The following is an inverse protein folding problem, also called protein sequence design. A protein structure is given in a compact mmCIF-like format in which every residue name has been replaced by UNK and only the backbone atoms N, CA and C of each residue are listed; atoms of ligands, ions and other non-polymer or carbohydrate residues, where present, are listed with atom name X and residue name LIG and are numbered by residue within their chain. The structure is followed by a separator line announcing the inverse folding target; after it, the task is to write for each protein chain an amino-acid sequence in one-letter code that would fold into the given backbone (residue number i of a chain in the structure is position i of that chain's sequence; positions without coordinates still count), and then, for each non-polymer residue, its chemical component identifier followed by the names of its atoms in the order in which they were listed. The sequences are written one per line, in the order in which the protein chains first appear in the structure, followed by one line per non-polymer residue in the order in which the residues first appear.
data_IF_097645091429
#
_entry.id   IF_097645091429
#
_cell.length_a   1.000
_cell.length_b   1.000
_cell.length_c   1.000
_cell.angle_alpha   90.00
_cell.angle_beta   90.00
_cell.angle_gamma   90.00
#
_symmetry.space_group_name_H-M   'P 1'
#
loop_
_entity.id
_entity.type
_entity.pdbx_description
1 polymer ?
#
# COMPACT_ATOMS: atom_id res chain seq x y z
N UNK A 1 18.67 -29.35 15.83
CA UNK A 1 19.57 -29.29 14.61
C UNK A 1 18.59 -28.62 14.04
N UNK A 2 17.94 -27.26 13.82
CA UNK A 2 16.63 -27.42 12.59
C UNK A 2 17.65 -26.94 11.36
N UNK A 3 17.96 -28.07 10.27
CA UNK A 3 17.35 -27.96 9.08
C UNK A 3 16.15 -27.14 8.28
N UNK A 4 16.02 -26.08 8.66
CA UNK A 4 14.73 -25.75 8.34
C UNK A 4 15.33 -24.63 6.87
N UNK A 5 14.08 -25.33 6.58
CA UNK A 5 13.86 -24.33 5.16
C UNK A 5 12.97 -22.90 5.87
N UNK A 6 13.11 -22.02 5.48
CA UNK A 6 12.57 -20.84 5.56
C UNK A 6 11.75 -20.15 4.44
N UNK A 7 10.68 -19.55 4.55
CA UNK A 7 10.08 -18.59 3.42
C UNK A 7 10.27 -17.15 4.54
N UNK A 8 11.25 -16.52 3.18
CA UNK A 8 11.57 -14.68 3.67
C UNK A 8 10.29 -14.28 2.52
N UNK A 9 9.55 -13.04 3.01
CA UNK A 9 9.16 -12.19 2.44
C UNK A 9 9.84 -11.17 2.11
N UNK A 10 10.29 -10.67 1.03
CA UNK A 10 11.01 -9.26 0.99
C UNK A 10 10.21 -8.01 1.48
N UNK A 11 11.16 -6.83 1.30
CA UNK A 11 10.31 -5.63 1.35
C UNK A 11 9.22 -5.38 0.00
N UNK A 12 9.60 -6.08 -0.79
CA UNK A 12 9.02 -5.83 -2.26
C UNK A 12 7.83 -6.77 -2.17
N UNK A 13 7.88 -7.71 -1.40
CA UNK A 13 6.45 -8.80 -1.28
C UNK A 13 6.29 -10.06 -1.62
N UNK A 14 7.74 -10.28 -2.57
CA UNK A 14 8.53 -11.45 -2.90
C UNK A 14 9.14 -12.24 -2.24
N UNK A 15 8.29 -13.72 -2.49
CA UNK A 15 8.85 -14.63 -1.69
C UNK A 15 10.19 -15.61 -1.84
N UNK A 16 10.85 -16.12 -0.61
CA UNK A 16 11.93 -16.41 -1.55
C UNK A 16 12.25 -17.66 -0.20
N UNK A 17 12.89 -18.81 -0.70
CA UNK A 17 13.20 -19.79 -0.11
C UNK A 17 14.68 -19.62 0.27
N UNK A 18 14.85 -19.71 1.98
CA UNK A 18 16.01 -19.54 2.46
C UNK A 18 16.45 -20.48 3.49
N UNK A 19 17.78 -21.50 3.30
CA UNK A 19 18.40 -22.36 3.67
C UNK A 19 19.28 -21.64 4.98
N UNK A 20 19.12 -22.71 5.80
CA UNK A 20 20.25 -22.82 7.16
C UNK A 20 21.55 -23.31 6.52
N UNK A 21 22.57 -23.16 6.38
CA UNK A 21 24.27 -23.59 5.75
C UNK A 21 24.88 -23.63 6.95
N UNK A 22 25.79 -24.04 7.14
CA UNK A 22 27.26 -24.22 7.96
C UNK A 22 27.50 -22.22 7.96
N UNK A 23 27.39 -21.90 6.59
CA UNK A 23 28.11 -20.44 6.37
C UNK A 23 26.87 -19.07 7.00
N UNK A 24 25.93 -20.05 7.17
CA UNK A 24 24.81 -18.91 7.86
C UNK A 24 23.43 -19.11 6.63
N UNK A 25 22.65 -18.05 6.68
CA UNK A 25 21.30 -17.84 5.82
C UNK A 25 21.62 -17.82 4.51
N UNK A 26 21.10 -18.59 3.68
CA UNK A 26 21.25 -18.68 2.26
C UNK A 26 19.78 -18.52 1.44
N UNK A 27 19.96 -17.45 -0.01
CA UNK A 27 19.23 -17.66 -1.03
C UNK A 27 19.64 -18.12 -1.76
N UNK A 28 19.38 -19.19 -2.50
CA UNK A 28 20.40 -20.26 -3.76
C UNK A 28 21.66 -19.89 -3.26
N UNK A 29 22.89 -18.92 -4.41
CA UNK A 29 24.13 -19.30 -4.04
C UNK A 29 24.96 -17.96 -2.87
N UNK A 30 23.97 -17.27 -2.77
CA UNK A 30 24.20 -16.03 -1.43
C UNK A 30 24.14 -16.18 -0.40
N UNK A 31 24.42 -15.90 0.43
CA UNK A 31 24.53 -16.57 1.89
C UNK A 31 24.63 -15.21 2.91
N UNK A 32 24.08 -14.68 4.07
CA UNK A 32 24.38 -14.12 5.08
C UNK A 32 25.49 -14.55 5.92
N UNK A 33 26.29 -14.18 6.10
CA UNK A 33 27.59 -15.07 6.62
C UNK A 33 26.97 -14.63 8.32
N UNK A 34 27.22 -16.04 9.02
CA UNK A 34 26.85 -16.02 10.64
C UNK A 34 24.89 -15.50 10.91
N UNK A 35 24.21 -15.61 10.01
CA UNK A 35 22.97 -15.61 10.32
C UNK A 35 22.30 -16.74 10.64
N UNK A 36 22.10 -17.08 12.23
CA UNK A 36 21.55 -18.17 12.23
C UNK A 36 19.96 -17.91 12.46
N UNK A 37 18.43 -19.08 12.43
CA UNK A 37 17.40 -18.41 12.64
C UNK A 37 16.93 -18.45 13.76
N UNK A 38 18.04 -18.18 14.74
CA UNK A 38 17.03 -17.71 15.97
C UNK A 38 17.83 -15.77 16.17
N UNK A 39 18.38 -15.40 15.49
CA UNK A 39 19.63 -14.33 15.39
C UNK A 39 18.44 -13.16 14.31
N UNK A 40 17.77 -13.60 13.51
CA UNK A 40 17.17 -12.76 12.64
C UNK A 40 16.85 -11.71 12.58
N UNK A 41 16.24 -11.25 14.18
CA UNK A 41 15.68 -9.66 14.40
C UNK A 41 17.07 -9.08 14.58
N UNK A 42 17.74 -9.44 15.09
CA UNK A 42 19.28 -8.79 15.12
C UNK A 42 20.16 -8.15 14.00
N UNK A 43 19.95 -9.20 13.25
CA UNK A 43 20.41 -9.12 11.86
C UNK A 43 19.22 -8.03 10.72
N UNK A 44 18.45 -8.46 11.12
CA UNK A 44 17.14 -7.53 10.37
C UNK A 44 17.09 -5.84 10.54
N UNK A 45 17.67 -5.67 12.01
CA UNK A 45 17.60 -4.18 13.00
C UNK A 45 19.21 -3.57 11.97
N UNK A 46 19.85 -4.38 12.36
CA UNK A 46 21.27 -4.14 11.66
C UNK A 46 21.25 -3.68 10.24
N UNK A 47 20.35 -4.35 9.72
CA UNK A 47 20.16 -4.06 8.52
C UNK A 47 19.56 -2.58 7.33
N UNK A 48 18.79 -2.50 8.79
CA UNK A 48 17.86 -1.29 8.69
C UNK A 48 16.32 -1.82 8.46
N UNK A 49 15.93 -2.86 9.01
CA UNK A 49 14.48 -3.35 9.11
C UNK A 49 14.11 -4.02 10.28
N UNK A 50 12.66 -3.62 10.45
CA UNK A 50 11.80 -4.80 11.26
C UNK A 50 11.37 -5.78 10.90
N UNK A 51 11.04 -6.87 11.69
CA UNK A 51 10.55 -8.38 10.88
C UNK A 51 8.87 -8.60 11.73
N UNK A 52 8.72 -9.55 11.31
CA UNK A 52 7.34 -10.34 11.88
C UNK A 52 7.78 -11.22 11.61
N UNK A 53 7.32 -12.86 12.53
CA UNK A 53 7.53 -14.34 12.36
C UNK A 53 6.44 -14.85 12.29
N UNK A 54 6.08 -15.90 11.53
CA UNK A 54 5.05 -17.20 12.50
C UNK A 54 5.20 -18.72 11.45
N UNK A 55 6.13 -19.60 12.68
CA UNK A 55 6.99 -20.28 12.26
C UNK A 55 8.24 -20.36 11.63
N UNK A 56 8.32 -20.47 10.09
CA UNK A 56 8.99 -21.02 9.12
C UNK A 56 8.81 -19.66 8.27
N UNK A 57 7.86 -18.98 8.43
CA UNK A 57 7.72 -17.99 7.63
C UNK A 57 8.09 -16.66 8.13
N UNK A 58 8.86 -15.46 7.62
CA UNK A 58 9.41 -14.43 7.85
C UNK A 58 9.18 -13.26 7.20
N UNK A 59 8.64 -12.79 7.06
CA UNK A 59 9.02 -11.17 6.53
C UNK A 59 9.06 -9.97 7.17
N UNK A 60 9.96 -9.40 6.19
CA UNK A 60 10.48 -7.64 6.69
C UNK A 60 9.56 -6.43 5.88
N UNK A 61 10.04 -5.38 6.92
CA UNK A 61 9.73 -4.13 6.17
C UNK A 61 10.71 -3.36 7.01
N UNK A 62 10.90 -2.17 6.53
CA UNK A 62 11.64 -0.82 5.94
C UNK A 62 11.55 -0.97 7.91
N UNK A 63 12.59 -0.25 8.58
CA UNK A 63 12.59 0.31 9.86
C UNK A 63 11.88 1.65 9.68
N UNK A 64 11.43 2.66 10.97
CA UNK A 64 10.69 3.62 10.48
C UNK A 64 12.23 4.72 10.32
N UNK A 65 13.22 4.40 10.62
CA UNK A 65 14.22 5.04 10.19
C UNK A 65 15.07 5.22 8.80
N UNK A 66 14.71 4.36 8.24
CA UNK A 66 14.97 3.36 7.02
C UNK A 66 13.94 4.46 5.72
N UNK A 67 12.59 3.83 6.57
CA UNK A 67 11.40 4.32 5.48
C UNK A 67 11.62 5.99 5.83
N UNK A 68 11.99 6.94 7.16
CA UNK A 68 11.73 8.08 7.01
C UNK A 68 12.69 8.66 6.16
N UNK A 69 14.08 8.30 5.89
CA UNK A 69 15.38 8.62 5.02
C UNK A 69 14.79 8.53 3.77
N UNK A 70 14.05 7.12 3.13
CA UNK A 70 13.68 7.07 1.77
C UNK A 70 12.60 7.97 1.88
N UNK A 71 11.55 8.38 2.63
CA UNK A 71 10.56 9.40 2.01
C UNK A 71 11.73 10.55 2.44
N UNK A 72 12.26 11.02 2.79
CA UNK A 72 12.79 12.31 3.01
C UNK A 72 13.62 13.18 2.23
N UNK A 73 13.68 12.54 1.22
CA UNK A 73 14.30 12.83 -0.50
C UNK A 73 12.91 13.86 -0.98
N UNK A 74 11.68 12.77 -0.92
CA UNK A 74 10.59 13.78 -1.64
C UNK A 74 10.61 13.52 -3.25
N UNK A 75 11.36 12.91 -3.19
CA UNK A 75 11.53 11.88 -4.41
C UNK A 75 10.25 10.36 -4.56
N UNK A 76 9.79 10.40 -5.37
CA UNK A 76 8.40 9.21 -5.34
C UNK A 76 9.25 7.69 -5.46
N UNK A 77 9.30 6.82 -4.45
CA UNK A 77 9.19 5.40 -4.51
C UNK A 77 9.34 4.90 -5.65
N UNK A 78 10.19 3.81 -6.07
CA UNK A 78 10.08 2.91 -7.07
C UNK A 78 8.60 2.44 -7.19
N UNK A 79 7.99 1.98 -8.29
CA UNK A 79 6.81 1.11 -7.57
C UNK A 79 6.37 0.43 -8.74
N UNK A 80 6.80 -1.00 -9.06
CA UNK A 80 6.88 -1.88 -9.69
C UNK A 80 5.72 -3.04 -9.80
N UNK A 81 4.77 -3.49 -10.05
CA UNK A 81 4.17 -4.64 -9.40
C UNK A 81 2.83 -5.45 -10.19
N UNK A 82 2.84 -5.95 -10.27
CA UNK A 82 1.67 -6.74 -11.60
C UNK A 82 -0.15 -6.46 -11.83
N UNK A 83 -0.14 -6.29 -13.02
CA UNK A 83 -1.44 -6.30 -12.95
C UNK A 83 -2.70 -7.38 -12.90
N UNK A 84 -4.07 -7.39 -13.04
CA UNK A 84 -4.76 -8.49 -12.64
C UNK A 84 -4.75 -9.46 -13.69
N UNK A 85 -3.46 -9.52 -14.72
CA UNK A 85 -2.97 -10.71 -15.70
C UNK A 85 -1.88 -11.03 -15.47
N UNK A 86 -1.43 -10.64 -14.36
CA UNK A 86 0.04 -10.92 -13.79
C UNK A 86 1.27 -10.34 -14.73
N UNK A 87 0.39 -9.30 -16.00
CA UNK A 87 2.06 -8.46 -16.36
C UNK A 87 2.57 -7.78 -15.46
N UNK A 88 3.96 -7.24 -15.79
CA UNK A 88 4.71 -6.15 -15.06
C UNK A 88 3.90 -5.05 -15.37
N UNK A 89 4.02 -4.07 -14.30
CA UNK A 89 3.44 -2.85 -14.58
C UNK A 89 4.16 -2.13 -13.89
N UNK A 90 4.50 -1.02 -13.66
CA UNK A 90 5.90 0.05 -13.49
C UNK A 90 5.33 1.95 -13.68
N UNK A 91 5.38 2.26 -11.91
CA UNK A 91 4.91 3.73 -12.17
C UNK A 91 5.76 4.34 -12.54
N UNK A 92 7.11 4.15 -12.58
CA UNK A 92 8.32 4.61 -13.23
C UNK A 92 8.55 4.69 -15.02
N UNK A 93 7.38 3.63 -15.24
CA UNK A 93 7.92 4.03 -16.96
C UNK A 93 6.95 5.22 -17.42
N UNK A 94 6.41 6.07 -16.20
CA UNK A 94 5.95 7.41 -16.66
C UNK A 94 6.92 8.45 -16.12
N UNK A 95 7.68 8.40 -15.57
CA UNK A 95 9.21 9.39 -15.33
C UNK A 95 9.06 10.37 -16.15
N UNK A 96 9.39 11.71 -16.45
CA UNK A 96 9.32 12.83 -16.86
C UNK A 96 8.32 13.46 -17.56
N UNK A 97 7.17 12.48 -16.92
CA UNK A 97 5.56 13.33 -16.93
C UNK A 97 5.13 13.94 -15.57
N UNK A 98 4.12 14.54 -15.49
CA UNK A 98 3.02 14.57 -14.61
C UNK A 98 2.48 13.31 -14.32
N UNK A 99 2.60 12.90 -13.52
CA UNK A 99 2.46 11.69 -12.86
C UNK A 99 1.12 11.33 -11.68
N UNK A 100 -0.11 10.21 -11.67
CA UNK A 100 -0.90 10.45 -10.57
C UNK A 100 -0.94 9.10 -10.25
N UNK A 101 -0.58 8.74 -8.62
CA UNK A 101 -0.87 7.07 -7.92
C UNK A 101 -2.56 7.43 -7.41
N UNK A 102 -2.73 6.78 -8.05
CA UNK A 102 -4.56 6.53 -7.16
C UNK A 102 -4.63 4.88 -6.47
N UNK A 103 -4.83 4.78 -5.42
CA UNK A 103 -4.86 4.05 -4.82
C UNK A 103 -6.38 3.76 -4.05
N UNK A 104 -7.08 2.81 -4.19
CA UNK A 104 -8.11 2.11 -4.35
C UNK A 104 -7.91 0.59 -3.78
N UNK A 105 -9.51 0.03 -3.67
CA UNK A 105 -9.63 -1.48 -3.40
C UNK A 105 -11.09 -1.63 -3.90
N UNK A 106 -11.32 -3.59 -4.06
CA UNK A 106 -12.10 -3.72 -3.88
C UNK A 106 -13.00 -3.12 -2.77
N UNK A 107 -12.93 -3.82 -2.21
CA UNK A 107 -13.73 -3.49 -0.78
C UNK A 107 -14.06 -1.75 -0.70
N UNK A 108 -13.40 -1.14 -0.93
CA UNK A 108 -13.99 0.46 -0.85
C UNK A 108 -14.89 0.73 -1.73
N UNK A 109 -15.77 1.61 -1.74
CA UNK A 109 -16.38 2.47 -2.29
C UNK A 109 -15.87 2.93 -3.59
N UNK A 110 -14.73 3.74 -3.27
CA UNK A 110 -13.97 3.89 -4.33
C UNK A 110 -13.57 3.38 -5.67
N UNK A 111 -13.58 2.22 -5.32
CA UNK A 111 -13.96 0.90 -6.71
C UNK A 111 -15.06 1.23 -8.02
N UNK A 112 -15.97 2.50 -7.62
CA UNK A 112 -17.25 2.80 -7.95
C UNK A 112 -16.34 4.69 -9.27
N UNK A 113 -15.17 4.90 -8.54
CA UNK A 113 -14.73 5.95 -9.24
C UNK A 113 -14.02 6.26 -10.12
N UNK A 114 -13.52 4.62 -10.49
CA UNK A 114 -12.72 4.54 -11.55
C UNK A 114 -12.72 5.05 -12.45
N UNK A 115 -14.35 5.21 -12.76
CA UNK A 115 -14.89 6.19 -14.22
C UNK A 115 -14.49 7.60 -14.22
N UNK A 116 -14.70 7.83 -12.96
CA UNK A 116 -14.17 9.52 -12.78
C UNK A 116 -13.06 9.39 -12.98
N UNK A 117 -11.83 8.52 -12.36
CA UNK A 117 -10.55 8.89 -12.81
C UNK A 117 -9.75 8.62 -14.24
N UNK A 118 -10.81 7.69 -15.31
CA UNK A 118 -10.92 7.97 -16.62
C UNK A 118 -11.12 9.27 -17.56
N UNK A 119 -12.00 9.91 -16.69
CA UNK A 119 -12.43 11.20 -17.07
C UNK A 119 -10.93 12.22 -17.51
N UNK A 120 -10.50 12.27 -16.40
CA UNK A 120 -9.53 12.94 -15.85
C UNK A 120 -8.23 12.54 -16.80
N UNK A 121 -8.13 11.26 -16.88
CA UNK A 121 -6.79 10.85 -18.13
C UNK A 121 -7.38 11.51 -19.48
N UNK A 122 -8.60 10.92 -19.93
CA UNK A 122 -8.82 11.57 -21.62
C UNK A 122 -8.76 13.06 -21.12
N UNK A 123 -9.14 14.08 -20.60
CA UNK A 123 -8.99 15.09 -20.49
C UNK A 123 -7.24 15.85 -20.08
N UNK A 124 -6.75 15.22 -19.68
CA UNK A 124 -5.65 15.57 -19.48
C UNK A 124 -4.70 14.83 -20.17
N UNK A 125 -4.73 14.00 -20.10
CA UNK A 125 -3.43 13.11 -21.22
C UNK A 125 -2.79 13.75 -22.20
N UNK A 126 -3.41 15.05 -22.98
CA UNK A 126 -2.41 15.60 -23.91
C UNK A 126 -2.11 16.61 -23.65
N UNK A 127 -2.37 17.16 -22.33
CA UNK A 127 -1.92 17.88 -21.67
C UNK A 127 -0.21 17.50 -20.60
N UNK A 128 -0.21 16.24 -20.63
CA UNK A 128 0.87 15.59 -20.18
C UNK A 128 0.48 14.40 -19.17
N UNK A 129 -0.91 14.63 -18.78
CA UNK A 129 -0.91 13.71 -17.36
C UNK A 129 -1.06 11.98 -17.80
N UNK A 130 -0.27 11.52 -16.86
CA UNK A 130 -0.25 9.53 -16.69
C UNK A 130 -0.85 9.27 -15.36
N UNK A 131 -2.19 9.01 -15.01
CA UNK A 131 -2.87 8.12 -14.23
C UNK A 131 -1.69 7.02 -14.33
N UNK A 132 -1.87 5.99 -13.30
CA UNK A 132 -1.21 4.70 -12.43
C UNK A 132 -2.28 4.11 -11.26
N UNK A 133 -3.08 3.48 -11.44
CA UNK A 133 -3.80 2.96 -10.03
C UNK A 133 -3.52 1.48 -9.43
N UNK A 134 -3.59 1.71 -8.11
CA UNK A 134 -3.05 0.79 -7.72
C UNK A 134 -4.36 -0.16 -6.98
N UNK A 135 -5.16 -1.33 -6.72
CA UNK A 135 -5.86 -2.09 -6.39
C UNK A 135 -4.74 -2.86 -4.83
N UNK A 136 -5.12 -2.26 -3.75
CA UNK A 136 -4.62 -2.68 -2.23
C UNK A 136 -5.73 -3.84 -1.33
N UNK A 137 -5.42 -5.18 -2.97
CA UNK A 137 -6.00 -6.37 -2.94
C UNK A 137 -5.36 -7.76 -2.64
N UNK A 138 -5.52 -8.36 -1.24
CA UNK A 138 -4.52 -9.58 -1.44
C UNK A 138 -4.48 -10.75 -1.99
N UNK A 139 -6.00 -10.75 -3.01
CA UNK A 139 -6.30 -11.45 -4.32
C UNK A 139 -6.57 -10.75 -5.30
N UNK A 140 -5.95 -10.57 -6.41
CA UNK A 140 -6.32 -10.13 -7.80
C UNK A 140 -7.39 -10.16 -8.34
N UNK A 141 -8.13 -10.99 -8.18
CA UNK A 141 -9.73 -11.75 -8.52
C UNK A 141 -10.49 -10.79 -7.91
N UNK A 142 -10.37 -10.55 -6.54
CA UNK A 142 -11.06 -9.23 -6.14
C UNK A 142 -11.47 -8.00 -6.60
N UNK A 143 -10.01 -7.69 -7.52
CA UNK A 143 -10.18 -6.46 -7.74
C UNK A 143 -10.89 -6.20 -9.64
N UNK A 144 -10.57 -7.93 -9.81
CA UNK A 144 -10.86 -8.05 -11.24
C UNK A 144 -12.21 -7.55 -11.83
N UNK A 145 -13.29 -7.35 -11.16
CA UNK A 145 -14.48 -7.03 -11.98
C UNK A 145 -14.30 -5.59 -12.07
N UNK A 146 -13.73 -4.65 -11.05
CA UNK A 146 -13.92 -3.64 -11.12
C UNK A 146 -13.19 -2.78 -12.42
N UNK A 147 -11.98 -3.27 -12.35
CA UNK A 147 -10.96 -2.98 -13.43
C UNK A 147 -11.72 -3.36 -14.76
N UNK A 148 -12.58 -4.61 -15.09
CA UNK A 148 -13.18 -4.93 -16.25
C UNK A 148 -14.10 -3.90 -16.75
N UNK A 149 -15.08 -3.60 -15.35
CA UNK A 149 -16.44 -3.18 -15.48
C UNK A 149 -16.34 -1.69 -15.76
N UNK A 150 -14.93 -1.02 -15.37
CA UNK A 150 -14.11 0.55 -16.08
C UNK A 150 -13.63 0.53 -17.09
N UNK A 151 -13.19 -0.41 -17.51
CA UNK A 151 -12.06 -0.43 -18.59
C UNK A 151 -10.90 0.66 -18.96
N UNK A 152 -10.38 0.66 -18.09
CA UNK A 152 -9.42 1.96 -17.95
C UNK A 152 -8.26 1.87 -19.07
N UNK A 153 -7.87 3.42 -19.73
CA UNK A 153 -6.89 3.29 -20.78
C UNK A 153 -5.61 3.59 -19.81
N UNK A 154 -5.61 3.75 -18.43
CA UNK A 154 -4.19 3.94 -17.50
C UNK A 154 -4.10 2.41 -17.01
N UNK A 155 -3.14 2.05 -16.89
CA UNK A 155 -2.53 1.27 -16.30
C UNK A 155 -2.96 0.90 -14.66
N UNK A 156 -3.42 -0.63 -14.44
CA UNK A 156 -4.23 -0.76 -13.14
C UNK A 156 -3.33 -1.87 -12.76
N UNK A 157 -2.42 -1.76 -11.33
CA UNK A 157 -1.49 -2.87 -10.57
C UNK A 157 -2.86 -3.35 -9.17
N UNK A 158 -2.15 -3.97 -9.22
CA UNK A 158 -2.92 -5.08 -7.73
C UNK A 158 -1.57 -4.77 -7.02
N UNK A 159 -1.45 -4.69 -5.23
CA UNK A 159 -0.72 -4.76 -5.16
C UNK A 159 -1.27 -5.87 -3.71
N UNK A 160 -1.12 -7.41 -3.99
CA UNK A 160 -1.64 -8.28 -2.84
C UNK A 160 -0.33 -8.32 -1.98
N UNK A 161 0.43 -7.51 -1.20
CA UNK A 161 1.50 -7.78 -1.00
C UNK A 161 2.03 -6.49 0.29
N UNK A 162 1.02 -5.21 -0.16
CA UNK A 162 0.81 -3.94 0.47
C UNK A 162 2.06 -3.45 0.52
N UNK A 163 2.89 -3.42 -0.74
CA UNK A 163 4.03 -2.36 -0.56
C UNK A 163 3.63 -0.78 -0.85
N UNK A 164 2.87 -0.74 -1.65
CA UNK A 164 2.65 0.67 -2.07
C UNK A 164 1.99 1.28 -0.87
N UNK A 165 1.22 1.28 0.01
CA UNK A 165 0.93 1.54 1.20
C UNK A 165 1.93 1.67 1.93
N UNK A 166 2.84 0.97 2.56
CA UNK A 166 4.28 0.94 2.77
C UNK A 166 5.10 2.35 2.25
N UNK A 167 5.21 1.99 1.46
CA UNK A 167 6.21 2.76 0.24
C UNK A 167 5.73 4.41 0.26
N UNK A 168 4.68 4.54 0.04
CA UNK A 168 3.84 5.86 0.15
C UNK A 168 3.84 6.59 1.31
N UNK A 169 3.09 5.44 2.57
CA UNK A 169 2.83 6.20 3.83
C UNK A 169 1.13 6.17 3.97
N UNK A 170 0.40 5.29 2.63
CA UNK A 170 -0.56 5.42 2.58
C UNK A 170 -1.42 4.48 3.76
N UNK A 171 -2.31 5.04 4.47
CA UNK A 171 -3.14 4.15 6.06
C UNK A 171 -4.65 4.38 5.32
N UNK A 172 -5.37 4.66 4.46
CA UNK A 172 -6.35 4.78 3.99
C UNK A 172 -6.38 4.62 2.21
N UNK A 173 -8.13 4.45 1.98
CA UNK A 173 -8.37 4.20 0.51
C UNK A 173 -9.76 5.40 0.51
N UNK A 174 -9.66 5.89 -0.69
CA UNK A 174 -8.77 6.15 -1.55
C UNK A 174 -8.02 7.07 -0.95
N UNK A 175 -7.29 7.14 -1.73
CA UNK A 175 -5.84 7.94 -1.56
C UNK A 175 -5.11 8.51 -3.21
N UNK A 176 -4.53 9.66 -3.07
CA UNK A 176 -3.70 10.10 -4.42
C UNK A 176 -2.60 10.76 -4.11
N UNK A 177 -1.29 10.39 -4.77
CA UNK A 177 -0.26 10.72 -4.67
C UNK A 177 -0.03 11.71 -6.31
N UNK A 178 0.59 12.73 -6.37
CA UNK A 178 0.74 13.63 -7.13
C UNK A 178 2.49 13.49 -7.50
N UNK A 179 3.16 13.18 -8.35
CA UNK A 179 4.53 13.16 -8.52
C UNK A 179 5.31 14.15 -10.29
N UNK A 180 5.91 15.17 -10.07
CA UNK A 180 6.28 15.70 -11.14
C UNK A 180 7.35 15.23 -12.00
N UNK A 181 7.41 15.76 -13.21
CA UNK A 181 8.22 15.52 -14.11
C UNK A 181 9.72 15.44 -13.64
N UNK A 182 9.92 15.85 -12.56
CA UNK A 182 11.74 15.71 -11.98
C UNK A 182 11.36 14.26 -10.85
N UNK A 183 10.56 13.60 -11.11
CA UNK A 183 9.72 12.14 -10.10
C UNK A 183 9.76 12.95 -8.10
N UNK A 184 9.72 13.55 -8.41
CA UNK A 184 9.16 14.59 -6.95
C UNK A 184 8.01 14.40 -6.27
N UNK A 185 7.15 14.03 -5.43
CA UNK A 185 6.24 13.69 -4.60
C UNK A 185 6.02 15.87 -4.39
N UNK A 186 4.85 16.18 -5.36
CA UNK A 186 3.96 17.44 -5.02
C UNK A 186 2.89 17.43 -4.45
N UNK A 187 2.27 16.37 -4.39
CA UNK A 187 1.23 15.92 -3.43
C UNK A 187 1.50 14.37 -2.82
N UNK A 188 1.58 14.61 -1.35
CA UNK A 188 1.34 13.66 -0.36
C UNK A 188 0.36 13.04 -0.40
N UNK A 189 0.09 11.48 0.07
CA UNK A 189 -1.01 10.83 -0.20
C UNK A 189 -2.50 11.55 0.29
N UNK A 190 -2.83 11.98 0.16
CA UNK A 190 -4.58 12.65 0.47
C UNK A 190 -5.64 11.97 -0.15
N UNK A 191 -6.63 11.91 0.60
CA UNK A 191 -7.99 11.29 0.23
C UNK A 191 -8.77 12.04 -0.57
N UNK A 192 -8.39 11.69 -1.51
CA UNK A 192 -9.33 12.26 -2.79
C UNK A 192 -10.24 11.74 -3.48
N UNK A 193 -11.44 12.15 -4.18
CA UNK A 193 -12.46 11.65 -4.93
C UNK A 193 -12.16 11.40 -6.24
N UNK A 194 -12.53 10.16 -7.16
CA UNK A 194 -12.70 10.33 -8.71
C UNK A 194 -14.04 11.03 -8.93
N UNK A 195 -14.86 11.02 -8.20
CA UNK A 195 -16.17 11.45 -8.73
C UNK A 195 -17.04 12.10 -7.96
N UNK A 196 -18.16 12.64 -7.56
CA UNK A 196 -18.97 12.72 -6.24
C UNK A 196 -19.89 11.88 -6.02
N UNK A 197 -20.03 10.62 -6.41
CA UNK A 197 -20.60 9.46 -5.85
C UNK A 197 -21.14 9.15 -4.80
N UNK A 198 -19.91 9.45 -3.80
CA UNK A 198 -20.40 9.46 -2.45
C UNK A 198 -19.68 10.67 -1.41
N UNK A 199 -20.00 11.77 -2.06
CA UNK A 199 -20.04 12.79 -1.53
C UNK A 199 -20.81 12.60 -0.58
N UNK A 200 -22.02 12.87 -0.22
CA UNK A 200 -23.25 12.69 1.05
C UNK A 200 -22.46 11.94 2.36
N UNK A 201 -21.69 10.82 1.83
CA UNK A 201 -21.36 9.96 2.76
C UNK A 201 -20.02 10.56 3.49
N UNK A 202 -19.05 11.10 2.55
CA UNK A 202 -17.63 11.61 2.61
C UNK A 202 -17.69 12.89 3.14
N UNK A 203 -18.28 13.61 2.68
CA UNK A 203 -17.93 15.23 3.10
C UNK A 203 -17.13 15.71 2.21
N UNK A 204 -16.20 14.83 1.23
CA UNK A 204 -15.16 15.39 0.61
C UNK A 204 -15.88 15.88 -0.62
N UNK A 205 -16.18 16.70 -1.61
CA UNK A 205 -16.41 16.66 -3.06
C UNK A 205 -15.03 16.77 -4.15
N UNK A 206 -15.26 16.13 -4.84
CA UNK A 206 -14.08 15.92 -5.88
C UNK A 206 -13.92 17.14 -6.55
N UNK A 207 -14.69 18.14 -7.17
CA UNK A 207 -14.16 19.58 -7.76
C UNK A 207 -13.29 20.32 -7.13
N UNK A 208 -13.00 20.72 -5.91
CA UNK A 208 -11.66 21.18 -5.43
C UNK A 208 -10.26 20.15 -5.81
N UNK A 209 -10.27 19.26 -5.83
CA UNK A 209 -9.24 18.31 -6.20
C UNK A 209 -9.15 18.13 -7.49
N UNK A 210 -10.17 18.14 -8.58
CA UNK A 210 -10.14 18.44 -9.79
C UNK A 210 -9.55 19.60 -10.12
N UNK A 211 -10.19 20.49 -10.27
CA UNK A 211 -9.63 21.86 -10.34
C UNK A 211 -8.32 21.59 -9.92
N UNK A 212 -8.15 21.62 -9.06
CA UNK A 212 -5.81 21.74 -8.62
C UNK A 212 -5.28 21.01 -9.36
N UNK A 213 -6.18 19.84 -9.80
CA UNK A 213 -5.29 18.80 -11.11
C UNK A 213 -5.10 19.65 -11.84
N UNK A 214 -5.80 20.18 -12.33
CA UNK A 214 -5.80 20.78 -14.02
C UNK A 214 -5.08 21.90 -13.85
N UNK A 215 -5.34 22.55 -12.66
CA UNK A 215 -4.11 23.83 -12.62
C UNK A 215 -3.25 23.17 -12.38
N UNK A 216 -2.70 22.48 -11.72
CA UNK A 216 -1.36 21.74 -11.70
C UNK A 216 -0.97 21.21 -13.38
N UNK A 217 -1.67 20.56 -13.64
CA UNK A 217 -1.26 20.08 -14.90
C UNK A 217 -0.97 21.12 -16.18
N UNK A 218 -2.19 21.99 -15.92
CA UNK A 218 -2.21 22.72 -17.37
C UNK A 218 -0.81 23.73 -17.39
N UNK A 219 -0.95 24.46 -15.55
CA UNK A 219 -0.55 25.84 -15.21
C UNK A 219 0.52 25.73 -14.44
N UNK A 220 1.02 24.65 -13.73
CA UNK A 220 2.39 24.27 -13.18
C UNK A 220 1.59 25.16 -11.68
N UNK A 221 0.70 25.17 -11.33
CA UNK A 221 0.35 25.79 -9.94
C UNK A 221 0.33 24.41 -9.15
N UNK A 222 1.48 24.47 -8.18
CA UNK A 222 1.09 23.61 -7.25
C UNK A 222 0.22 23.23 -6.17
N UNK A 223 -0.43 22.30 -5.53
CA UNK A 223 -0.87 22.17 -4.70
C UNK A 223 -1.05 23.04 -3.28
N UNK A 224 -1.29 23.53 -2.61
CA UNK A 224 -1.22 24.25 -0.92
C UNK A 224 -0.17 22.86 -0.37
N UNK A 225 -0.65 21.46 -0.61
CA UNK A 225 0.23 20.47 0.20
C UNK A 225 1.59 19.94 -0.16
N UNK A 226 1.75 20.57 -1.01
CA UNK A 226 3.19 20.71 -2.31
C UNK A 226 4.28 20.61 -1.15
N UNK A 227 4.27 21.61 -0.29
CA UNK A 227 5.27 21.46 1.35
C UNK A 227 5.49 20.29 2.31
N UNK A 228 3.65 19.52 2.25
CA UNK A 228 3.82 18.46 3.20
C UNK A 228 4.38 17.79 2.70
N UNK A 229 5.10 16.83 4.09
CA UNK A 229 5.96 15.47 3.57
C UNK A 229 5.29 13.92 3.73
N UNK A 230 5.31 13.18 3.46
CA UNK A 230 4.72 11.84 3.60
C UNK A 230 4.76 11.40 4.70
N UNK A 231 3.58 10.84 5.51
CA UNK A 231 3.46 10.53 7.26
C UNK A 231 4.85 9.44 7.41
N UNK A 232 5.38 10.09 8.78
CA UNK A 232 5.81 9.06 9.31
C UNK A 232 5.35 7.82 9.68
N UNK A 233 6.45 6.72 10.11
CA UNK A 233 5.53 5.24 10.16
C UNK A 233 6.63 4.63 11.48
N UNK A 234 6.03 4.33 12.03
CA UNK A 234 6.61 4.04 13.46
C UNK A 234 7.27 2.75 12.93
N UNK A 235 7.97 1.99 14.03
CA UNK A 235 8.44 0.46 13.87
C UNK A 235 7.40 -0.52 13.89
N UNK A 236 6.45 0.05 14.68
CA UNK A 236 5.66 -1.23 14.98
C UNK A 236 4.45 -1.03 14.00
N UNK A 237 4.20 0.17 13.56
CA UNK A 237 3.34 0.45 12.08
C UNK A 237 3.94 -0.67 11.17
N UNK A 238 5.22 -0.41 10.88
CA UNK A 238 6.20 -1.32 9.63
C UNK A 238 6.19 -2.44 10.12
N UNK A 239 6.07 -2.84 11.35
CA UNK A 239 5.77 -4.46 11.41
C UNK A 239 4.75 -4.61 11.17
N UNK A 240 3.35 -4.40 11.97
CA UNK A 240 2.68 -4.16 11.06
C UNK A 240 1.80 -4.47 10.08
N UNK A 241 2.73 -4.17 8.68
CA UNK A 241 3.11 -4.49 7.14
C UNK A 241 3.66 -5.79 7.41
N UNK A 242 4.70 -5.87 7.88
CA UNK A 242 5.33 -7.42 7.43
C UNK A 242 4.34 -8.71 8.50
N UNK A 243 3.69 -8.18 9.40
CA UNK A 243 2.65 -9.44 9.82
C UNK A 243 1.42 -9.50 8.11
N UNK A 244 0.82 -8.27 8.16
CA UNK A 244 0.24 -8.32 7.08
C UNK A 244 0.72 -8.96 5.75
N UNK A 245 2.06 -8.88 5.28
CA UNK A 245 2.51 -10.09 4.07
C UNK A 245 2.64 -11.09 4.57
N UNK A 246 2.86 -11.79 5.85
CA UNK A 246 2.81 -13.05 6.22
C UNK A 246 1.38 -13.68 6.50
N UNK A 247 0.53 -12.73 6.56
CA UNK A 247 -1.44 -12.90 6.26
C UNK A 247 -1.75 -13.15 5.44
N UNK A 248 -1.21 -12.64 3.85
CA UNK A 248 -1.56 -12.50 2.76
C UNK A 248 -1.11 -13.54 2.15
N UNK A 249 0.68 -14.09 2.86
CA UNK A 249 0.87 -15.82 2.36
C UNK A 249 -0.09 -17.16 3.17
N UNK A 250 -0.59 -16.64 4.13
CA UNK A 250 -1.12 -17.75 4.55
C UNK A 250 -2.24 -18.08 3.96
N UNK A 251 -3.49 -16.35 3.52
CA UNK A 251 -4.32 -16.89 2.94
C UNK A 251 -4.28 -17.53 1.53
N UNK A 252 -3.23 -17.37 0.76
CA UNK A 252 -2.92 -17.94 -0.81
C UNK A 252 -3.05 -19.46 -0.43
N UNK A 253 -2.37 -19.52 0.64
CA UNK A 253 -1.79 -20.96 1.04
C UNK A 253 -2.98 -21.50 1.79
N UNK A 254 -4.17 -21.46 1.70
CA UNK A 254 -5.53 -21.39 2.65
C UNK A 254 -5.40 -21.58 4.28
N UNK A 255 -4.51 -21.28 5.05
CA UNK A 255 -4.28 -21.24 6.17
C UNK A 255 -5.40 -19.93 6.72
N UNK A 256 -6.14 -20.09 6.92
CA UNK A 256 -7.35 -18.88 7.43
C UNK A 256 -6.91 -18.93 8.81
N UNK A 257 -7.06 -19.57 9.77
CA UNK A 257 -6.14 -19.16 11.14
C UNK A 257 -5.13 -18.51 11.40
N UNK A 258 -3.84 -19.44 10.65
CA UNK A 258 -2.96 -17.98 10.51
C UNK A 258 -3.13 -16.86 10.19
N UNK A 259 -3.90 -16.52 8.68
CA UNK A 259 -3.92 -15.66 8.32
C UNK A 259 -4.59 -14.50 9.34
N UNK A 260 -5.61 -14.53 9.97
CA UNK A 260 -6.16 -14.26 11.16
C UNK A 260 -5.57 -14.07 12.49
N UNK A 261 -4.82 -14.79 12.80
CA UNK A 261 -3.66 -14.53 13.90
C UNK A 261 -2.90 -13.51 13.78
N UNK A 262 -2.19 -13.46 11.92
CA UNK A 262 -1.52 -12.39 11.85
C UNK A 262 -2.01 -11.20 11.57
N UNK A 263 -3.15 -11.37 11.20
CA UNK A 263 -3.76 -9.97 11.02
C UNK A 263 -4.07 -9.06 11.91
N UNK A 264 -4.82 -10.05 13.59
CA UNK A 264 -4.96 -9.97 14.67
C UNK A 264 -3.54 -8.59 15.02
N UNK A 265 -2.09 -9.25 14.80
CA UNK A 265 -0.93 -8.99 15.80
C UNK A 265 -0.71 -7.54 14.41
N UNK A 266 -0.89 -7.81 13.56
CA UNK A 266 -0.88 -6.59 12.63
C UNK A 266 -1.79 -5.51 12.79
N UNK A 267 -3.30 -5.39 13.16
CA UNK A 267 -4.15 -4.60 14.18
C UNK A 267 -3.58 -4.32 15.59
N UNK A 268 -3.16 -4.88 16.11
CA UNK A 268 -3.15 -4.45 17.55
C UNK A 268 -1.96 -3.19 17.07
N UNK A 269 -0.81 -3.52 16.22
CA UNK A 269 0.87 -2.37 16.10
C UNK A 269 0.25 -1.53 15.68
N UNK A 270 -0.62 -1.55 14.65
CA UNK A 270 -1.52 -0.46 13.55
C UNK A 270 -2.82 -0.14 13.63
N UNK A 271 -3.24 0.15 15.09
CA UNK A 271 -4.88 0.63 15.16
C UNK A 271 -5.67 1.03 14.12
N UNK A 272 -4.98 2.03 13.97
CA UNK A 272 -5.55 3.37 12.88
C UNK A 272 -5.11 3.20 11.45
N UNK A 273 -4.37 1.87 10.90
CA UNK A 273 -4.24 1.74 9.25
C UNK A 273 -5.43 0.93 9.18
N UNK A 274 -6.24 1.77 8.27
CA UNK A 274 -7.72 0.98 7.75
C UNK A 274 -6.96 0.34 6.43
N UNK A 275 -6.10 0.09 5.77
CA UNK A 275 -5.35 -0.73 4.90
C UNK A 275 -5.19 -1.79 5.85
N UNK A 276 -4.90 -1.77 7.30
CA UNK A 276 -4.92 -3.04 7.81
C UNK A 276 -5.68 -3.33 8.14
N UNK A 277 -6.40 -2.43 8.76
CA UNK A 277 -7.62 -3.19 9.02
C UNK A 277 -8.80 -3.47 8.73
N UNK A 278 -9.16 -2.47 7.56
CA UNK A 278 -10.36 -2.76 6.99
C UNK A 278 -10.69 -3.68 5.97
N UNK A 279 -9.00 -3.39 5.01
CA UNK A 279 -8.60 -4.49 4.25
C UNK A 279 -8.36 -6.09 5.02
N UNK A 280 -8.06 -5.86 6.33
CA UNK A 280 -7.84 -6.97 6.45
C UNK A 280 -9.14 -7.99 6.98
N UNK A 281 -10.06 -6.94 7.36
CA UNK A 281 -11.94 -8.14 7.28
C UNK A 281 -11.87 -8.46 5.57
N UNK A 282 -11.74 -7.47 4.73
CA UNK A 282 -11.81 -8.41 3.48
C UNK A 282 -11.14 -9.47 3.55
N UNK A 283 -10.04 -9.57 3.32
CA UNK A 283 -9.21 -10.76 3.35
C UNK A 283 -9.10 -12.50 3.66
N UNK A 284 -10.00 -11.66 4.78
CA UNK A 284 -10.96 -13.12 6.08
C UNK A 284 -12.05 -13.14 5.41
N UNK A 285 -12.85 -12.46 4.42
CA UNK A 285 -14.41 -12.77 4.15
C UNK A 285 -15.25 -12.18 4.63
N UNK A 286 -14.88 -10.80 5.75
CA UNK A 286 -15.67 -10.19 6.47
C UNK A 286 -16.37 -8.82 5.75
N UNK A 287 -17.60 -8.48 6.12
CA UNK A 287 -18.55 -7.34 5.63
C UNK A 287 -16.89 -5.72 6.12
N UNK A 288 -16.54 -5.30 4.99
CA UNK A 288 -15.48 -4.43 5.04
C UNK A 288 -16.83 -3.08 5.51
N UNK A 289 -18.37 -2.85 5.22
CA UNK A 289 -18.79 -1.83 4.85
C UNK A 289 -19.84 -1.87 6.26
N UNK A 290 -20.95 -2.69 6.69
CA UNK A 290 -21.59 -3.09 7.45
C UNK A 290 -21.44 -3.77 8.45
N UNK A 291 -20.25 -4.86 8.18
CA UNK A 291 -20.39 -6.40 9.14
C UNK A 291 -20.24 -5.12 10.68
N UNK A 292 -19.99 -6.53 11.63
CA UNK A 292 -19.85 -5.59 12.94
C UNK A 292 -18.82 -5.56 13.02
N UNK A 293 -17.72 -6.30 12.60
CA UNK A 293 -15.94 -6.05 13.19
C UNK A 293 -15.53 -4.72 12.53
N UNK A 294 -16.66 -4.06 11.14
CA UNK A 294 -16.39 -2.77 10.39
C UNK A 294 -17.09 -2.01 11.48
N UNK A 295 -18.31 -1.99 12.49
CA UNK A 295 -18.66 -0.93 12.79
C UNK A 295 -18.08 -0.80 13.99
N UNK A 296 -17.67 -1.81 14.63
CA UNK A 296 -16.91 -1.72 16.36
C UNK A 296 -15.78 -0.80 15.77
N UNK A 297 -15.08 -0.93 14.63
CA UNK A 297 -13.58 -0.67 14.42
C UNK A 297 -13.90 1.02 13.97
N UNK A 298 -15.04 1.33 13.49
CA UNK A 298 -15.24 2.48 12.86
C UNK A 298 -15.95 3.71 14.48
N UNK A 299 -16.55 2.98 15.17
CA UNK A 299 -17.06 3.52 16.19
C UNK A 299 -15.84 4.18 17.65
N UNK A 300 -14.62 2.97 17.49
CA UNK A 300 -13.74 3.10 18.11
C UNK A 300 -12.48 4.22 17.79
N UNK A 301 -12.38 4.08 16.15
CA UNK A 301 -12.00 5.19 15.47
C UNK A 301 -12.54 6.68 15.53
N UNK A 302 -13.79 7.06 15.83
CA UNK A 302 -14.60 7.98 15.81
C UNK A 302 -14.19 9.23 16.98
N UNK A 303 -14.72 7.54 18.28
CA UNK A 303 -13.97 7.87 19.71
C UNK A 303 -13.03 8.41 20.03
N UNK A 304 -11.74 7.92 19.11
CA UNK A 304 -10.40 8.28 19.60
C UNK A 304 -9.80 9.47 18.36
N UNK A 305 -10.99 9.98 17.98
CA UNK A 305 -11.02 11.65 17.31
C UNK A 305 -10.05 11.67 15.93
N UNK A 306 -10.75 10.36 15.41
CA UNK A 306 -10.21 10.36 13.66
C UNK A 306 -8.80 10.22 13.57
N UNK A 307 -7.87 9.52 14.17
CA UNK A 307 -6.53 9.14 13.99
C UNK A 307 -6.28 8.93 12.35
N UNK A 308 -5.34 9.61 11.77
CA UNK A 308 -4.82 9.33 10.33
C UNK A 308 -5.84 10.38 9.19
N UNK A 309 -7.45 10.74 9.32
CA UNK A 309 -7.89 11.36 8.69
C UNK A 309 -7.71 12.70 8.90
N UNK A 310 -6.94 13.66 8.47
CA UNK A 310 -6.91 14.88 8.55
C UNK A 310 -7.62 14.94 6.92
N UNK A 311 -8.88 15.45 7.11
CA UNK A 311 -9.33 15.95 5.68
C UNK A 311 -8.24 17.30 5.30
N UNK A 312 -7.39 16.85 4.31
CA UNK A 312 -6.54 18.08 3.49
C UNK A 312 -7.12 18.97 2.65
N UNK A 313 -7.85 20.06 3.17
CA UNK A 313 -8.63 21.08 2.95
C UNK A 313 -7.29 21.78 2.06
#
# INVERSE_FOLDING_TARGET
MLTGVLTLIDADGREHEVVAKDVGLCWGDVCIPNAGPDDLEEWAARAGYVLARDGDVVAIAPSAETHHREAAGGRAPELTLRDVDGNEVSFDDFSGHKRVLVTWASWCGCRHELGGWQRLQDELADAGLRLFSVALDADPEDSRPWIEAASPSYPVAVDTAHVTAERYGITNVPSVVWVDEDDRIVKPPTIAPGDDQFVEFTQIAADRHHDALRAWVRDGELPPSAAATTPERTDDEQRALAHRRIAAHHQRAGRTEQALAQLALAQELAPWDWTVRRGGIAMTGGDPFLGEEFTSFWEEWDASGRPGYTPTT
#
